data_IF_953307054098
#
_entry.id   IF_953307054098
#
_cell.length_a   1.000
_cell.length_b   1.000
_cell.length_c   1.000
_cell.angle_alpha   90.00
_cell.angle_beta   90.00
_cell.angle_gamma   90.00
#
_symmetry.space_group_name_H-M   'P 1'
#
loop_
_entity.id
_entity.type
_entity.pdbx_description
1 polymer ?
#
# COMPACT_ATOMS: atom_id res chain seq x y z
N UNK A 1 -4.73 8.60 2.40
CA UNK A 1 -5.07 7.90 3.99
C UNK A 1 -4.27 6.67 4.02
N UNK A 2 -4.99 5.28 2.98
CA UNK A 2 -4.43 4.41 3.26
C UNK A 2 -3.01 4.48 2.90
N UNK A 3 -1.99 4.43 1.87
CA UNK A 3 -0.54 4.88 1.48
C UNK A 3 0.24 5.74 2.97
N UNK A 4 -0.12 6.73 3.34
CA UNK A 4 0.25 7.40 5.17
C UNK A 4 0.08 6.00 6.10
N UNK A 5 -0.56 4.94 5.92
CA UNK A 5 -1.16 4.17 6.88
C UNK A 5 -0.01 3.20 7.03
N UNK A 6 0.34 2.46 5.61
CA UNK A 6 1.60 1.58 5.21
C UNK A 6 3.04 2.53 5.38
N UNK A 7 3.34 3.92 4.98
CA UNK A 7 4.32 4.64 5.57
C UNK A 7 4.70 5.13 7.29
N UNK A 8 3.11 5.06 7.99
CA UNK A 8 3.34 5.23 9.30
C UNK A 8 3.77 3.86 9.94
N UNK A 9 3.57 2.43 9.15
CA UNK A 9 4.66 1.36 9.92
C UNK A 9 6.04 1.34 9.49
N UNK A 10 6.03 1.70 7.66
CA UNK A 10 7.59 1.42 7.74
C UNK A 10 8.48 2.68 8.22
N UNK A 11 8.32 4.04 8.47
CA UNK A 11 8.97 4.99 8.54
C UNK A 11 8.64 5.42 10.06
N UNK A 12 7.36 5.92 10.50
CA UNK A 12 7.39 5.59 11.98
C UNK A 12 7.77 4.93 13.02
N UNK A 13 7.10 3.65 12.72
CA UNK A 13 7.41 2.27 13.80
C UNK A 13 8.78 1.93 13.28
N UNK A 14 9.40 1.19 12.30
CA UNK A 14 10.17 0.55 12.21
C UNK A 14 11.77 1.53 11.72
N UNK A 15 11.07 2.67 11.97
CA UNK A 15 12.54 3.70 11.54
C UNK A 15 13.35 3.05 10.24
N UNK A 16 12.47 2.51 9.29
CA UNK A 16 13.15 2.05 8.00
C UNK A 16 12.35 3.20 6.99
N UNK A 17 13.00 3.61 6.24
CA UNK A 17 13.11 4.92 4.91
C UNK A 17 12.79 4.10 3.82
N UNK A 18 11.70 3.37 3.29
CA UNK A 18 11.19 2.33 2.33
C UNK A 18 10.94 2.84 1.14
N UNK A 19 11.70 3.16 0.01
CA UNK A 19 11.76 3.75 -1.17
C UNK A 19 10.93 2.88 -2.01
N UNK A 20 10.60 1.42 -1.57
CA UNK A 20 9.91 0.16 -2.55
C UNK A 20 8.49 0.97 -2.83
N UNK A 21 8.17 1.71 -1.82
CA UNK A 21 6.81 2.26 -2.15
C UNK A 21 6.62 2.68 -3.55
N UNK A 22 7.14 3.47 -4.15
CA UNK A 22 7.20 4.01 -5.09
C UNK A 22 6.73 3.11 -6.61
N UNK A 23 7.18 1.98 -6.48
CA UNK A 23 7.18 0.69 -6.89
C UNK A 23 5.76 -0.14 -6.91
N UNK A 24 5.73 -0.23 -5.70
CA UNK A 24 4.42 -1.54 -5.02
C UNK A 24 3.41 -0.53 -5.06
N UNK A 25 3.10 0.87 -5.18
CA UNK A 25 1.73 1.38 -5.33
C UNK A 25 1.54 0.98 -6.91
N UNK A 26 1.90 1.23 -7.62
CA UNK A 26 1.86 1.53 -9.05
C UNK A 26 1.53 -0.34 -9.00
N UNK A 27 1.82 -1.63 -8.51
CA UNK A 27 1.87 -2.65 -8.60
C UNK A 27 0.53 -2.95 -8.13
N UNK A 28 -0.04 -2.56 -7.47
CA UNK A 28 -1.22 -2.53 -6.94
C UNK A 28 -2.45 -1.73 -7.64
N UNK A 29 -2.21 -0.63 -8.27
CA UNK A 29 -2.78 -0.33 -9.48
C UNK A 29 -2.96 -0.81 -10.75
N UNK A 30 -1.61 -1.88 -11.30
CA UNK A 30 -1.93 -2.48 -12.31
C UNK A 30 -2.47 -3.47 -12.40
N UNK A 31 -2.51 -4.78 -11.24
CA UNK A 31 -2.73 -5.82 -10.52
C UNK A 31 -4.23 -5.79 -10.83
N UNK A 32 -4.66 -4.98 -10.05
CA UNK A 32 -6.49 -3.89 -10.09
C UNK A 32 -6.93 -3.85 -11.24
N UNK A 33 -6.48 -3.26 -12.15
CA UNK A 33 -6.88 -2.85 -13.54
C UNK A 33 -6.72 -4.33 -14.36
N UNK A 34 -5.56 -4.79 -14.68
CA UNK A 34 -5.73 -5.68 -15.45
C UNK A 34 -6.57 -6.95 -14.93
N UNK A 35 -6.73 -6.93 -13.74
CA UNK A 35 -7.89 -8.06 -12.80
C UNK A 35 -8.99 -8.11 -13.50
N UNK A 36 -9.41 -6.30 -13.06
CA UNK A 36 -10.56 -6.13 -13.76
C UNK A 36 -10.87 -5.99 -15.15
N UNK A 37 -10.01 -6.07 -16.03
CA UNK A 37 -10.43 -6.36 -17.71
C UNK A 37 -10.52 -7.81 -17.91
N UNK A 38 -10.44 -8.69 -16.74
CA UNK A 38 -10.34 -9.77 -17.12
C UNK A 38 -11.55 -10.36 -16.16
N UNK A 39 -12.09 -9.50 -15.95
CA UNK A 39 -13.65 -9.83 -15.12
C UNK A 39 -13.83 -10.32 -14.39
N UNK A 40 -12.59 -10.02 -13.08
CA UNK A 40 -12.36 -10.17 -11.25
C UNK A 40 -13.30 -9.28 -11.08
N UNK A 41 -13.66 -9.64 -10.28
CA UNK A 41 -14.84 -8.57 -9.31
C UNK A 41 -13.60 -7.61 -8.16
N UNK A 42 -14.45 -6.19 -8.19
CA UNK A 42 -13.60 -5.76 -7.96
C UNK A 42 -12.90 -5.52 -6.72
N UNK A 43 -13.49 -6.07 -5.53
CA UNK A 43 -13.47 -6.29 -4.25
C UNK A 43 -12.14 -7.39 -3.79
N UNK A 44 -11.95 -8.26 -5.04
CA UNK A 44 -11.43 -9.31 -4.72
C UNK A 44 -9.94 -8.40 -5.12
N UNK A 45 -9.70 -8.14 -6.34
CA UNK A 45 -9.05 -7.36 -6.69
C UNK A 45 -7.95 -6.43 -6.10
N UNK A 46 -8.54 -5.60 -5.20
CA UNK A 46 -7.91 -5.25 -3.71
C UNK A 46 -7.51 -6.14 -2.72
N UNK A 47 -8.42 -7.19 -2.49
CA UNK A 47 -7.48 -8.58 -1.96
C UNK A 47 -5.90 -8.96 -2.36
N UNK A 48 -6.32 -9.25 -3.63
CA UNK A 48 -5.35 -9.88 -4.24
C UNK A 48 -3.96 -8.69 -4.46
N UNK A 49 -4.83 -7.71 -4.91
CA UNK A 49 -3.26 -6.29 -4.87
C UNK A 49 -2.46 -6.37 -3.40
N UNK A 50 -3.38 -5.94 -2.50
CA UNK A 50 -2.46 -6.26 -1.02
C UNK A 50 -1.56 -7.23 -0.96
N UNK A 51 -2.10 -8.68 -1.19
CA UNK A 51 -1.20 -9.57 -0.75
C UNK A 51 0.03 -9.52 -1.89
N UNK A 52 -0.13 -8.82 -3.18
CA UNK A 52 0.78 -8.34 -4.27
C UNK A 52 1.73 -8.09 -3.00
N UNK A 53 1.40 -6.59 -3.07
CA UNK A 53 2.02 -5.63 -2.34
C UNK A 53 2.97 -6.26 -0.97
N UNK A 54 2.25 -7.02 -0.43
CA UNK A 54 2.61 -7.96 0.89
C UNK A 54 4.16 -8.44 0.11
N UNK A 55 4.05 -9.10 -0.22
CA UNK A 55 5.22 -10.11 -1.11
C UNK A 55 6.19 -9.75 -1.82
N UNK A 56 5.87 -7.94 -1.88
CA UNK A 56 7.00 -7.30 -2.47
C UNK A 56 7.88 -6.84 -1.09
N UNK A 57 7.20 -6.02 -0.29
CA UNK A 57 7.88 -5.65 0.93
C UNK A 57 8.29 -6.95 1.96
N UNK A 58 7.85 -8.28 1.92
CA UNK A 58 8.60 -9.51 2.00
C UNK A 58 10.15 -9.26 1.26
N UNK A 59 10.20 -9.63 0.02
CA UNK A 59 11.30 -9.29 -0.75
C UNK A 59 12.35 -8.38 -0.49
N UNK A 60 11.74 -7.05 -0.37
CA UNK A 60 12.56 -6.05 0.09
C UNK A 60 13.12 -6.06 1.49
N UNK A 61 12.24 -6.73 2.45
CA UNK A 61 13.08 -7.51 3.76
C UNK A 61 13.67 -8.55 3.75
N UNK A 62 13.52 -9.45 2.89
CA UNK A 62 15.11 -10.29 2.80
C UNK A 62 15.87 -9.83 2.36
N UNK A 63 15.78 -8.77 1.30
CA UNK A 63 17.28 -8.26 1.08
C UNK A 63 17.69 -7.23 2.31
N UNK A 64 17.25 -6.27 2.82
CA UNK A 64 17.86 -5.99 3.95
C UNK A 64 18.20 -6.83 4.92
N UNK A 65 17.51 -7.87 5.69
CA UNK A 65 17.72 -8.76 6.51
C UNK A 65 19.14 -10.09 6.58
N UNK A 66 18.54 -10.18 5.63
CA UNK A 66 19.67 -11.78 4.71
C UNK A 66 20.63 -11.17 4.12
N UNK A 67 20.39 -10.34 3.11
CA UNK A 67 21.95 -9.51 2.71
C UNK A 67 22.59 -8.66 3.07
N UNK A 68 22.05 -7.81 4.57
CA UNK A 68 22.64 -7.01 4.62
C UNK A 68 23.09 -5.73 4.35
N UNK A 69 21.95 -5.51 3.16
CA UNK A 69 21.71 -4.29 2.27
C UNK A 69 20.98 -3.29 3.16
N UNK A 70 21.76 -1.92 3.21
CA UNK A 70 20.85 -0.62 3.63
C UNK A 70 19.55 -0.57 3.36
N UNK A 71 18.61 -0.23 4.10
CA UNK A 71 17.47 0.31 3.60
C UNK A 71 16.60 0.76 2.47
N UNK A 72 17.82 2.23 2.34
CA UNK A 72 17.61 3.37 1.37
C UNK A 72 17.62 2.49 -0.11
N UNK A 73 19.10 1.50 0.08
CA UNK A 73 19.20 0.92 -1.07
C UNK A 73 17.94 -0.59 -1.66
N UNK A 74 18.24 -0.99 -0.86
CA UNK A 74 16.98 -2.20 -0.84
C UNK A 74 15.58 -1.55 -1.05
N UNK A 75 15.14 -0.53 -1.00
CA UNK A 75 14.35 0.66 -1.70
C UNK A 75 14.39 0.81 -2.97
N UNK A 76 15.81 1.33 -3.44
CA UNK A 76 16.13 1.84 -4.83
C UNK A 76 16.08 0.38 -5.92
N UNK A 77 16.44 -0.77 -5.29
CA UNK A 77 16.46 -1.89 -5.90
C UNK A 77 15.28 -2.34 -5.99
N UNK A 78 14.50 -2.20 -5.42
CA UNK A 78 12.89 -2.78 -5.35
C UNK A 78 12.42 -2.00 -6.14
N UNK A 79 12.58 -0.57 -6.26
CA UNK A 79 11.52 -0.19 -7.16
C UNK A 79 11.98 0.13 -8.44
N UNK A 80 12.81 -0.21 -9.26
CA UNK A 80 13.68 -0.42 -10.47
C UNK A 80 13.22 -2.09 -10.58
N UNK A 81 12.98 -2.69 -9.71
CA UNK A 81 12.44 -4.30 -9.65
C UNK A 81 11.25 -4.26 -10.12
N UNK A 82 10.35 -3.26 -9.47
CA UNK A 82 8.85 -3.55 -9.50
C UNK A 82 8.17 -3.06 -10.99
N UNK A 83 9.35 -1.19 -11.31
CA UNK A 83 9.52 -1.03 -12.95
C UNK A 83 8.64 -1.99 -13.76
N UNK A 84 9.70 -2.93 -13.79
CA UNK A 84 9.72 -3.96 -14.78
C UNK A 84 9.16 -5.12 -14.59
N UNK A 85 8.21 -5.86 -13.17
CA UNK A 85 7.30 -6.30 -13.12
C UNK A 85 5.97 -5.79 -13.37
N UNK A 86 5.81 -4.67 -13.16
CA UNK A 86 4.20 -3.47 -13.86
C UNK A 86 4.09 -3.46 -15.05
N UNK A 87 5.52 -3.34 -15.72
CA UNK A 87 5.30 -3.41 -17.55
C UNK A 87 5.11 -4.77 -17.57
N UNK A 88 5.89 -5.96 -17.37
CA UNK A 88 4.90 -7.19 -18.06
C UNK A 88 3.82 -7.43 -17.85
N UNK A 89 3.31 -7.51 -16.47
CA UNK A 89 1.93 -7.08 -15.91
C UNK A 89 0.93 -6.51 -17.16
N UNK A 90 1.28 -5.13 -17.05
CA UNK A 90 0.70 -4.19 -17.99
C UNK A 90 0.14 -5.20 -19.65
N UNK A 91 1.69 -5.30 -19.90
CA UNK A 91 2.06 -5.92 -21.33
C UNK A 91 0.87 -7.09 -21.46
N UNK A 92 1.06 -8.05 -20.59
CA UNK A 92 0.33 -9.28 -20.76
C UNK A 92 -0.87 -9.29 -20.17
N UNK A 93 -1.64 -8.09 -19.60
CA UNK A 93 -3.25 -7.46 -19.43
C UNK A 93 -3.69 -6.86 -20.38
N UNK A 94 -3.19 -6.33 -21.68
CA UNK A 94 -3.63 -4.88 -22.19
C UNK A 94 -3.15 -5.20 -23.68
N UNK A 95 -2.76 -6.46 -23.89
CA UNK A 95 -2.09 -7.37 -25.26
C UNK A 95 -1.00 -5.75 -25.88
N UNK A 96 -0.42 -5.43 -24.72
CA UNK A 96 0.55 -5.09 -25.75
C UNK A 96 0.49 -3.15 -25.36
N UNK A 97 -0.13 -2.78 -24.32
CA UNK A 97 -0.36 -1.49 -23.95
C UNK A 97 0.49 -0.94 -22.74
N UNK A 98 1.10 0.09 -22.64
CA UNK A 98 1.28 0.63 -21.73
C UNK A 98 0.43 1.21 -20.63
N UNK A 99 -0.89 1.22 -20.87
CA UNK A 99 -2.09 1.77 -19.85
C UNK A 99 -2.85 0.78 -19.64
N UNK A 100 -3.50 0.23 -18.81
CA UNK A 100 -4.88 -0.17 -18.71
C UNK A 100 -5.60 0.45 -18.50
N UNK A 101 -7.03 0.57 -19.31
CA UNK A 101 -8.11 1.43 -19.32
C UNK A 101 -8.95 0.63 -19.29
N UNK A 102 -9.87 1.00 -17.86
CA UNK A 102 -11.11 0.00 -17.68
C UNK A 102 -12.55 1.01 -17.02
N UNK A 103 -12.55 2.06 -17.71
CA UNK A 103 -13.46 2.99 -17.64
C UNK A 103 -14.87 2.48 -17.41
N UNK A 104 -14.77 1.26 -18.49
CA UNK A 104 -16.38 0.72 -18.84
C UNK A 104 -16.61 -0.06 -18.21
N UNK A 105 -15.56 -0.73 -17.55
CA UNK A 105 -16.00 -1.94 -16.39
C UNK A 105 -16.34 -1.44 -14.98
N UNK A 106 -16.90 -2.26 -14.47
CA UNK A 106 -17.99 -2.16 -13.20
C UNK A 106 -16.25 -2.17 -12.31
N UNK A 107 -16.35 -1.23 -11.37
CA UNK A 107 -15.26 -0.74 -10.42
C UNK A 107 -16.06 -0.57 -8.54
N UNK A 108 -15.30 -0.99 -7.65
CA UNK A 108 -16.16 -0.79 -6.20
C UNK A 108 -17.27 0.47 -6.24
N UNK A 109 -16.60 1.79 -7.25
CA UNK A 109 -16.99 3.10 -7.15
C UNK A 109 -18.85 3.22 -7.98
N UNK A 110 -18.63 1.68 -8.89
CA UNK A 110 -20.14 1.78 -9.68
C UNK A 110 -20.68 0.52 -9.62
N UNK A 111 -20.18 -0.74 -8.87
CA UNK A 111 -20.59 -1.56 -9.06
C UNK A 111 -21.67 -1.77 -7.60
N UNK A 112 -22.44 -2.94 -7.00
CA UNK A 112 -22.95 -3.67 -5.78
C UNK A 112 -24.26 -2.45 -5.31
N UNK A 113 -23.30 -2.23 -4.26
CA UNK A 113 -23.32 -1.52 -2.79
C UNK A 113 -23.61 -0.18 -3.35
N UNK A 114 -22.65 0.25 -4.41
CA UNK A 114 -22.77 1.90 -5.00
C UNK A 114 -23.69 2.29 -5.53
N UNK A 115 -24.32 1.43 -5.98
CA UNK A 115 -25.35 1.77 -6.91
C UNK A 115 -26.86 2.26 -6.26
N UNK A 116 -26.45 2.12 -4.93
CA UNK A 116 -27.49 2.35 -3.81
C UNK A 116 -27.25 4.19 -3.55
N UNK A 117 -26.28 4.11 -3.72
CA UNK A 117 -25.53 5.75 -3.46
C UNK A 117 -25.84 6.89 -4.83
N UNK A 118 -26.52 8.06 -4.37
CA UNK A 118 -26.72 8.89 -5.40
C UNK A 118 -24.79 9.28 -6.36
N UNK A 119 -24.82 9.23 -7.48
CA UNK A 119 -23.47 9.75 -7.92
C UNK A 119 -22.88 10.98 -7.30
N UNK A 120 -23.70 12.46 -7.71
CA UNK A 120 -23.10 13.10 -7.45
C UNK A 120 -24.84 13.95 -6.90
N UNK A 121 -24.32 14.67 -5.51
CA UNK A 121 -25.26 15.77 -5.11
C UNK A 121 -24.74 17.04 -4.55
N UNK A 122 -25.67 18.06 -5.43
CA UNK A 122 -24.60 19.57 -4.99
C UNK A 122 -23.10 19.63 -6.11
N UNK A 123 -23.51 18.81 -7.03
CA UNK A 123 -22.21 18.51 -7.57
C UNK A 123 -20.83 18.04 -7.02
N UNK A 124 -20.69 17.64 -6.07
CA UNK A 124 -19.88 17.05 -5.01
C UNK A 124 -20.32 14.96 -5.56
N UNK A 125 -18.91 14.16 -5.65
CA UNK A 125 -19.04 13.07 -6.01
C UNK A 125 -19.08 12.01 -4.61
N UNK A 126 -19.99 12.69 -3.67
CA UNK A 126 -20.13 11.81 -2.57
C UNK A 126 -20.32 10.22 -2.50
N UNK A 127 -20.87 9.73 -3.38
CA UNK A 127 -20.62 7.99 -3.88
C UNK A 127 -18.75 7.80 -3.34
N UNK A 128 -17.73 8.24 -4.44
CA UNK A 128 -16.43 7.98 -4.03
C UNK A 128 -15.86 8.50 -2.61
N UNK A 129 -16.58 9.85 -2.24
CA UNK A 129 -16.21 9.74 -0.75
C UNK A 129 -16.43 9.19 0.08
N UNK A 130 -17.47 8.59 0.20
CA UNK A 130 -17.80 7.79 0.77
C UNK A 130 -17.55 5.80 0.89
N UNK A 131 -17.74 6.10 0.01
CA UNK A 131 -16.85 4.42 -0.17
C UNK A 131 -15.45 4.32 0.19
N UNK A 132 -14.55 5.27 -0.34
CA UNK A 132 -12.96 5.76 0.32
C UNK A 132 -12.82 5.62 1.45
N UNK A 133 -13.73 6.72 2.11
CA UNK A 133 -13.87 6.76 3.71
C UNK A 133 -14.26 5.79 4.30
N UNK A 134 -15.02 4.94 4.01
CA UNK A 134 -15.47 3.70 4.61
C UNK A 134 -14.25 2.35 4.26
N UNK A 135 -13.45 2.54 3.22
CA UNK A 135 -12.66 1.57 2.97
C UNK A 135 -11.29 1.97 3.84
N UNK A 136 -10.61 3.47 4.19
CA UNK A 136 -9.80 3.51 5.09
C UNK A 136 -10.51 3.59 6.36
N UNK A 137 -11.39 3.81 6.88
CA UNK A 137 -12.09 3.27 8.58
C UNK A 137 -11.67 2.11 8.75
N UNK A 138 -11.71 1.00 7.85
CA UNK A 138 -12.05 -0.26 8.22
C UNK A 138 -10.70 -0.98 8.00
N UNK A 139 -10.13 -0.29 7.08
CA UNK A 139 -8.32 -0.62 6.92
C UNK A 139 -7.62 0.17 8.34
N UNK A 140 -7.97 1.31 8.87
CA UNK A 140 -7.39 2.05 10.09
C UNK A 140 -7.93 1.03 11.10
N UNK A 141 -9.29 0.47 11.34
CA UNK A 141 -9.47 -0.31 12.73
C UNK A 141 -8.59 -1.64 12.37
N UNK A 142 -8.61 -2.44 11.19
CA UNK A 142 -7.69 -3.85 11.15
C UNK A 142 -6.21 -3.01 11.52
N UNK A 143 -6.10 -1.96 11.08
CA UNK A 143 -4.50 -1.80 11.68
C UNK A 143 -4.18 -1.26 13.32
N UNK A 144 -5.31 -0.61 13.69
CA UNK A 144 -5.52 -0.50 15.24
C UNK A 144 -5.68 -2.00 15.76
N UNK A 145 -6.16 -2.96 15.48
CA UNK A 145 -6.30 -4.20 15.79
C UNK A 145 -5.13 -4.87 16.02
N UNK A 146 -4.54 -4.98 14.99
CA UNK A 146 -3.27 -5.42 14.79
C UNK A 146 -1.78 -4.50 15.53
N UNK A 147 -1.63 -3.71 15.67
CA UNK A 147 -1.08 -2.79 16.30
C UNK A 147 -1.28 -3.15 18.27
N UNK A 148 -1.93 -3.45 18.02
CA UNK A 148 -2.62 -3.88 19.60
C UNK A 148 -2.18 -5.23 20.10
N UNK A 149 -1.97 -6.38 19.08
CA UNK A 149 -1.38 -7.43 19.02
C UNK A 149 -0.05 -7.86 19.59
N UNK A 150 0.41 -9.05 20.14
CA UNK A 150 1.31 -9.25 20.55
C UNK A 150 2.84 -8.92 19.18
N UNK A 151 2.33 -9.58 18.45
CA UNK A 151 2.81 -8.74 16.78
C UNK A 151 3.16 -7.18 16.38
N UNK A 152 1.95 -6.39 16.86
CA UNK A 152 2.43 -5.04 16.77
C UNK A 152 3.23 -4.36 17.77
N UNK A 153 2.90 -4.96 18.95
CA UNK A 153 3.93 -4.67 20.03
C UNK A 153 5.48 -4.70 19.93
N UNK A 154 6.15 -6.00 19.43
CA UNK A 154 7.00 -6.38 18.85
C UNK A 154 7.09 -5.30 17.89
N UNK A 155 6.53 -4.95 16.96
CA UNK A 155 6.85 -4.20 15.91
C UNK A 155 6.95 -3.07 16.52
N UNK A 156 6.83 -2.38 16.85
CA UNK A 156 7.28 -0.64 17.68
C UNK A 156 8.50 -0.87 18.83
N UNK A 157 8.65 -2.27 19.38
CA UNK A 157 9.51 -2.61 20.50
C UNK A 157 11.11 -2.69 19.04
N UNK A 158 10.98 -2.90 18.20
CA UNK A 158 12.04 -3.39 17.25
C UNK A 158 12.44 -2.56 16.66
N UNK A 159 11.29 -1.28 16.05
CA UNK A 159 11.81 -0.06 15.89
C UNK A 159 12.35 1.19 16.59
N UNK A 160 12.01 0.94 17.85
CA UNK A 160 12.76 1.91 18.98
C UNK A 160 14.32 1.30 19.50
N UNK A 161 14.30 -0.21 19.22
CA UNK A 161 15.35 -0.64 19.89
C UNK A 161 15.42 -2.38 19.19
N UNK A 162 15.99 -2.45 18.41
CA UNK A 162 16.79 -3.77 18.11
C UNK A 162 17.19 -4.91 19.57
N UNK A 163 17.88 -4.63 20.08
CA UNK A 163 18.34 -5.10 21.44
C UNK A 163 17.29 -5.35 22.67
N UNK A 164 16.23 -4.67 22.70
CA UNK A 164 15.18 -5.10 23.38
C UNK A 164 14.03 -6.38 22.80
N UNK A 165 13.79 -6.55 21.26
CA UNK A 165 13.45 -7.60 20.73
C UNK A 165 14.62 -8.71 20.55
N UNK A 166 15.80 -8.86 20.89
CA UNK A 166 17.09 -9.95 21.47
C UNK A 166 16.80 -10.16 22.80
N UNK A 167 16.78 -9.50 23.00
CA UNK A 167 16.31 -10.10 24.99
C UNK A 167 15.27 -10.66 24.89
N UNK A 168 14.41 -10.39 24.62
CA UNK A 168 12.96 -11.19 24.56
C UNK A 168 12.64 -12.62 23.62
N UNK A 169 14.34 -12.81 23.69
CA UNK A 169 14.17 -13.90 22.53
C UNK A 169 13.74 -14.65 21.44
N UNK A 170 13.16 -13.06 20.55
CA UNK A 170 13.11 -12.92 19.12
C UNK A 170 14.25 -11.95 18.34
N UNK A 171 14.05 -12.77 16.85
CA UNK A 171 14.71 -12.13 16.17
C UNK A 171 14.01 -11.22 15.41
N UNK A 172 14.89 -9.39 15.36
CA UNK A 172 14.62 -8.48 14.72
C UNK A 172 14.85 -8.30 13.24
N UNK A 173 14.90 -9.33 12.72
CA UNK A 173 15.17 -9.59 11.20
C UNK A 173 13.36 -10.20 10.93
N UNK A 174 12.92 -10.85 11.40
CA UNK A 174 11.69 -11.71 10.85
C UNK A 174 10.59 -10.48 10.91
N UNK A 175 10.51 -9.60 12.66
CA UNK A 175 9.99 -8.78 12.64
C UNK A 175 9.74 -7.32 11.59
N UNK A 176 11.19 -6.73 10.94
CA UNK A 176 11.46 -6.02 10.05
C UNK A 176 10.56 -6.25 9.05
N UNK A 177 11.14 -7.63 8.08
CA UNK A 177 10.49 -8.32 7.38
C UNK A 177 8.74 -7.90 7.45
N UNK A 178 7.89 -8.47 8.17
CA UNK A 178 6.55 -8.50 8.44
C UNK A 178 5.90 -7.20 8.46
N UNK A 179 6.35 -6.06 9.37
CA UNK A 179 6.56 -4.67 9.33
C UNK A 179 6.58 -3.71 7.60
N UNK A 180 7.55 -4.30 6.97
CA UNK A 180 7.90 -3.89 5.36
C UNK A 180 6.69 -4.42 5.15
N UNK A 181 6.27 -5.86 4.62
CA UNK A 181 5.25 -6.76 4.24
C UNK A 181 3.98 -5.58 4.39
N UNK A 182 3.62 -5.60 5.18
CA UNK A 182 1.81 -4.73 5.88
C UNK A 182 2.25 -3.45 4.84
N UNK A 183 4.00 -2.74 5.74
CA UNK A 183 3.59 -1.43 4.66
C UNK A 183 3.10 -1.48 3.12
N UNK A 184 4.04 -2.27 2.84
CA UNK A 184 3.92 -2.60 0.79
C UNK A 184 2.45 -3.00 0.69
N UNK A 185 2.21 -3.63 1.37
CA UNK A 185 0.53 -4.06 1.28
C UNK A 185 -0.73 -3.52 1.11
N UNK A 186 -0.42 -2.05 2.07
CA UNK A 186 -1.17 -0.81 2.31
C UNK A 186 -0.80 0.20 1.32
N UNK A 187 0.67 -0.29 0.66
CA UNK A 187 0.71 0.87 -0.58
C UNK A 187 0.04 0.56 -1.94
N UNK A 188 -0.24 -1.47 -1.60
CA UNK A 188 -0.44 -1.62 -3.33
C UNK A 188 -1.87 -1.35 -2.82
N UNK A 189 -2.44 -1.59 -1.94
CA UNK A 189 -4.19 -1.31 -1.58
C UNK A 189 -4.49 0.47 -1.62
N UNK A 190 -3.82 0.97 -1.51
CA UNK A 190 -4.22 2.43 -2.06
C UNK A 190 -3.66 2.83 -3.33
N UNK A 191 -3.10 2.50 -4.54
CA UNK A 191 -2.78 1.70 -5.48
C UNK A 191 -3.99 1.53 -6.12
N UNK A 192 -4.32 0.23 -5.92
CA UNK A 192 -5.57 -0.04 -6.55
C UNK A 192 -6.83 0.58 -6.30
N UNK A 193 -6.85 0.86 -5.11
CA UNK A 193 -7.88 2.03 -4.93
C UNK A 193 -8.03 3.11 -5.84
N UNK A 194 -6.88 4.05 -5.86
CA UNK A 194 -6.95 5.09 -6.96
C UNK A 194 -7.35 4.90 -8.01
N UNK A 195 -6.42 3.60 -8.96
CA UNK A 195 -7.16 3.09 -10.07
C UNK A 195 -8.51 2.65 -10.63
N UNK A 196 -8.70 2.28 -9.75
CA UNK A 196 -10.14 2.10 -9.94
C UNK A 196 -10.98 3.42 -9.68
N UNK A 197 -10.79 4.28 -8.79
CA UNK A 197 -11.64 5.71 -8.58
C UNK A 197 -11.16 6.44 -10.26
N UNK A 198 -9.81 6.53 -10.66
CA UNK A 198 -9.85 6.86 -12.11
C UNK A 198 -9.73 6.20 -13.04
N UNK A 199 -10.38 4.73 -13.40
CA UNK A 199 -10.68 4.13 -14.30
C UNK A 199 -9.57 3.70 -15.20
N UNK A 200 -8.22 3.95 -14.59
CA UNK A 200 -7.06 3.52 -15.94
C UNK A 200 -5.90 3.37 -14.40
N UNK A 201 -5.09 2.57 -14.90
CA UNK A 201 -3.95 2.23 -14.18
C UNK A 201 -2.57 2.48 -15.06
N UNK A 202 -1.65 2.74 -14.40
CA UNK A 202 0.02 2.95 -15.71
C UNK A 202 1.15 2.98 -14.13
N UNK A 203 2.20 2.44 -14.81
CA UNK A 203 3.17 2.46 -14.24
C UNK A 203 3.23 4.03 -13.19
N UNK A 204 3.67 5.27 -14.27
CA UNK A 204 3.73 6.16 -13.39
C UNK A 204 3.62 6.62 -12.16
N UNK A 205 2.16 5.87 -11.88
CA UNK A 205 1.31 6.38 -10.89
C UNK A 205 1.66 6.41 -9.52
N UNK A 206 3.00 5.96 -9.35
CA UNK A 206 4.08 5.62 -7.84
C UNK A 206 4.86 6.73 -8.00
N UNK A 207 5.85 7.42 -8.84
CA UNK A 207 6.28 8.69 -8.77
C UNK A 207 5.93 9.68 -8.02
N UNK A 208 6.91 9.56 -6.86
CA UNK A 208 6.40 10.59 -5.74
C UNK A 208 5.77 10.54 -4.65
N UNK A 209 5.43 9.61 -4.68
CA UNK A 209 3.70 8.86 -3.45
C UNK A 209 4.49 8.57 -2.10
N UNK A 210 5.74 8.35 -2.11
CA UNK A 210 6.71 8.17 -0.69
C UNK A 210 7.05 9.75 -0.61
N UNK A 211 7.01 10.63 -1.22
CA UNK A 211 7.37 11.93 0.10
C UNK A 211 6.18 12.37 -0.17
N UNK A 212 4.71 11.99 -0.93
CA UNK A 212 3.73 12.45 -0.30
C UNK A 212 2.73 11.59 1.01
N UNK A 213 3.41 10.09 0.99
CA UNK A 213 3.23 9.43 1.81
C UNK A 213 3.65 9.77 3.75
N UNK A 214 5.05 10.23 3.45
CA UNK A 214 5.78 10.90 4.56
C UNK A 214 5.49 11.94 5.14
N UNK A 215 5.58 13.16 3.90
CA UNK A 215 4.93 14.25 4.16
C UNK A 215 3.35 13.95 4.79
N UNK A 216 2.50 13.62 4.44
CA UNK A 216 1.25 13.35 5.26
C UNK A 216 1.27 12.80 6.83
N UNK A 217 2.37 11.68 6.82
CA UNK A 217 2.73 11.16 8.53
C UNK A 217 3.60 12.00 9.04
N UNK A 218 4.43 12.63 8.73
CA UNK A 218 5.66 13.87 9.33
C UNK A 218 4.31 15.14 9.95
N UNK A 219 3.34 15.60 8.73
CA UNK A 219 2.60 16.48 9.21
C UNK A 219 1.38 16.05 10.41
N UNK A 220 1.00 14.95 9.99
CA UNK A 220 0.39 14.24 10.89
C UNK A 220 0.20 13.97 12.42
N UNK A 221 1.51 13.40 12.34
CA UNK A 221 2.51 13.45 13.69
C UNK A 221 2.91 14.48 14.67
N UNK A 222 3.29 15.65 13.58
CA UNK A 222 3.36 17.31 14.44
C UNK A 222 1.99 17.72 14.87
N UNK A 223 0.92 17.76 14.28
CA UNK A 223 0.03 18.44 14.56
C UNK A 223 -0.48 17.66 15.76
N UNK A 224 -0.45 16.33 15.95
CA UNK A 224 -1.07 15.73 17.37
C UNK A 224 -0.03 15.35 18.35
N UNK A 225 1.00 15.91 18.53
CA UNK A 225 2.34 15.74 18.93
C UNK A 225 1.89 17.36 19.96
N UNK A 226 1.10 18.32 19.51
CA UNK A 226 1.24 19.56 20.50
C UNK A 226 -0.30 19.32 21.12
N UNK A 227 -0.81 18.01 21.02
CA UNK A 227 -1.95 18.22 21.69
C UNK A 227 -2.13 17.25 22.91
N UNK A 228 -0.70 17.11 23.36
CA UNK A 228 -0.71 16.00 24.59
C UNK A 228 -0.28 17.41 25.90
#
# INVERSE_FOLDING_TARGET
ALLAMGMYITYSILDFPDLSVDGTFPLGAVLSGVLILKGVDPWLSLVISFVAGMAAGVLTGLMHVKLHITPLLCGIIMYTAMLSVNLVILKAGTDGGAVASFFTKDTIFNSGMASYIPKSVGGFYIRTAIISLVIVIVCKLLLDLYLRTKHGLLLRATGANDKYTVMLGKDPGTIKIFGLALGNGFAALAGSVIAQNKGSADQQMGVGMVVLGLASVIIGLSLFKRVK
#
